data_IF_214083068379
#
_entry.id   IF_214083068379
#
_cell.length_a   1.000
_cell.length_b   1.000
_cell.length_c   1.000
_cell.angle_alpha   90.00
_cell.angle_beta   90.00
_cell.angle_gamma   90.00
#
_symmetry.space_group_name_H-M   'P 1'
#
loop_
_entity.id
_entity.type
_entity.pdbx_description
1 polymer ?
#
# COMPACT_ATOMS: atom_id res chain seq x y z
N UNK A 1 -15.69 -15.49 -8.60
CA UNK A 1 -15.03 -15.78 -7.26
C UNK A 1 -13.40 -16.36 -7.89
N UNK A 2 -13.84 -16.92 -9.05
CA UNK A 2 -12.44 -17.78 -10.01
C UNK A 2 -11.27 -16.76 -10.18
N UNK A 3 -11.99 -15.11 -10.81
CA UNK A 3 -11.47 -14.17 -11.09
C UNK A 3 -10.43 -13.38 -9.73
N UNK A 4 -10.79 -13.84 -8.56
CA UNK A 4 -10.17 -13.08 -7.22
C UNK A 4 -9.21 -14.36 -6.36
N UNK A 5 -9.17 -15.30 -6.76
CA UNK A 5 -8.38 -16.82 -6.81
C UNK A 5 -7.10 -16.53 -7.67
N UNK A 6 -7.26 -16.36 -8.64
CA UNK A 6 -6.15 -15.78 -9.91
C UNK A 6 -5.85 -14.62 -10.02
N UNK A 7 -6.34 -13.71 -9.54
CA UNK A 7 -5.41 -11.88 -8.98
C UNK A 7 -4.96 -12.56 -7.70
N UNK A 8 -5.11 -13.08 -6.87
CA UNK A 8 -4.36 -13.72 -5.70
C UNK A 8 -2.84 -14.57 -5.93
N UNK A 9 -3.30 -15.36 -7.05
CA UNK A 9 -2.16 -16.14 -7.52
C UNK A 9 -0.98 -15.20 -8.08
N UNK A 10 -1.28 -14.49 -9.14
CA UNK A 10 -0.64 -13.77 -9.93
C UNK A 10 -0.16 -12.85 -8.86
N UNK A 11 -0.55 -12.13 -8.00
CA UNK A 11 0.42 -11.48 -6.56
C UNK A 11 1.09 -11.80 -5.79
N UNK A 12 0.92 -13.01 -5.03
CA UNK A 12 1.46 -14.05 -4.30
C UNK A 12 2.74 -14.55 -5.34
N UNK A 13 2.44 -15.40 -6.50
CA UNK A 13 3.60 -15.83 -7.46
C UNK A 13 3.74 -15.36 -9.08
N UNK A 14 4.37 -14.36 -8.53
CA UNK A 14 4.51 -13.71 -10.05
C UNK A 14 5.12 -14.23 -10.94
N UNK A 15 6.44 -15.29 -10.85
CA UNK A 15 7.49 -15.77 -11.63
C UNK A 15 6.48 -17.42 -11.20
N UNK A 16 5.71 -17.54 -10.95
CA UNK A 16 5.57 -18.96 -10.42
C UNK A 16 5.88 -19.26 -9.19
N UNK A 17 6.83 -18.74 -8.36
CA UNK A 17 7.29 -19.20 -7.04
C UNK A 17 6.98 -18.11 -5.86
N UNK A 18 6.54 -18.40 -4.82
CA UNK A 18 6.15 -17.71 -3.75
C UNK A 18 7.11 -16.33 -3.47
N UNK A 19 6.43 -15.01 -3.68
CA UNK A 19 6.76 -13.75 -2.70
C UNK A 19 6.93 -13.69 -1.85
N UNK A 20 7.52 -14.21 -0.70
CA UNK A 20 7.88 -14.38 0.64
C UNK A 20 7.70 -12.36 1.40
N UNK A 21 7.97 -11.66 0.36
CA UNK A 21 7.86 -10.27 1.11
C UNK A 21 6.14 -10.03 1.23
N UNK A 22 5.26 -10.30 -0.03
CA UNK A 22 3.77 -10.45 -0.33
C UNK A 22 2.91 -11.17 0.27
N UNK A 23 4.09 -12.16 0.77
CA UNK A 23 2.87 -13.71 1.71
C UNK A 23 2.70 -12.82 3.12
N UNK A 24 4.08 -12.23 3.48
CA UNK A 24 4.24 -11.70 5.30
C UNK A 24 3.42 -10.39 4.96
N UNK A 25 3.54 -9.73 3.97
CA UNK A 25 2.19 -8.45 4.22
C UNK A 25 0.97 -9.16 4.17
N UNK A 26 0.98 -10.01 3.51
CA UNK A 26 -0.89 -10.62 3.44
C UNK A 26 -1.47 -11.07 5.08
N UNK A 27 -0.33 -11.71 5.45
CA UNK A 27 -0.37 -12.04 6.92
C UNK A 27 -0.57 -10.74 7.83
N UNK A 28 0.52 -10.11 7.86
CA UNK A 28 -0.09 -9.42 8.50
C UNK A 28 -1.01 -7.94 8.81
N UNK A 29 -1.62 -8.29 7.02
CA UNK A 29 -2.72 -7.18 7.06
C UNK A 29 -4.12 -8.61 7.06
N UNK A 30 -3.73 -9.78 7.14
CA UNK A 30 -4.95 -10.68 7.76
C UNK A 30 -5.27 -10.64 9.14
N UNK A 31 -4.36 -10.65 9.78
CA UNK A 31 -3.98 -10.94 11.17
C UNK A 31 -3.94 -9.71 12.05
N UNK A 32 -4.29 -9.04 11.31
CA UNK A 32 -4.04 -7.33 12.15
C UNK A 32 -4.59 -6.99 13.79
N UNK A 33 -5.18 -8.52 14.45
CA UNK A 33 -5.76 -8.26 15.67
C UNK A 33 -4.57 -8.99 16.87
N UNK A 34 -3.39 -9.60 15.84
CA UNK A 34 -2.65 -10.32 16.50
C UNK A 34 -1.10 -8.97 17.11
N UNK A 35 -1.06 -9.40 18.81
CA UNK A 35 -0.64 -8.50 19.55
C UNK A 35 0.51 -8.22 19.23
N UNK A 36 1.58 -9.13 18.63
CA UNK A 36 2.96 -8.64 17.99
C UNK A 36 3.36 -8.12 16.73
N UNK A 37 1.73 -7.85 15.85
CA UNK A 37 1.89 -7.43 14.68
C UNK A 37 1.65 -6.40 14.36
N UNK A 38 1.28 -5.84 15.76
CA UNK A 38 0.50 -4.20 15.90
C UNK A 38 2.14 -3.28 15.28
N UNK A 39 2.61 -3.10 15.65
CA UNK A 39 4.11 -2.79 15.37
C UNK A 39 4.39 -2.94 13.74
N UNK A 40 4.59 -3.81 13.13
CA UNK A 40 4.60 -4.13 11.59
C UNK A 40 3.18 -3.25 11.03
N UNK A 41 2.06 -3.82 11.25
CA UNK A 41 0.73 -2.83 10.82
C UNK A 41 0.77 -1.40 10.37
N UNK A 42 1.33 -1.18 11.67
CA UNK A 42 1.14 0.33 12.04
C UNK A 42 2.83 1.09 10.97
N UNK A 43 3.78 0.38 11.02
CA UNK A 43 4.63 0.80 9.99
C UNK A 43 3.89 0.70 8.28
N UNK A 44 3.14 -0.44 8.04
CA UNK A 44 2.72 -0.56 6.69
C UNK A 44 1.28 0.46 6.44
N UNK A 45 0.52 1.00 7.87
CA UNK A 45 -0.08 1.85 7.46
C UNK A 45 0.25 3.74 7.13
N UNK A 46 1.56 3.80 8.05
CA UNK A 46 2.08 5.10 8.01
C UNK A 46 2.77 5.34 6.58
N UNK A 47 3.23 3.84 5.72
CA UNK A 47 3.89 4.12 4.61
C UNK A 47 2.60 4.47 3.67
N UNK A 48 2.10 3.87 3.81
CA UNK A 48 0.77 4.23 2.75
C UNK A 48 0.14 5.26 3.03
N UNK A 49 0.19 6.12 4.17
CA UNK A 49 -0.27 7.24 4.49
C UNK A 49 0.60 8.30 3.64
N UNK A 50 1.98 8.23 3.90
CA UNK A 50 2.86 8.86 3.25
C UNK A 50 2.73 8.72 1.82
N UNK A 51 2.32 7.77 1.19
CA UNK A 51 2.38 7.97 -0.24
C UNK A 51 1.21 8.76 -0.61
N UNK A 52 0.35 8.81 0.34
CA UNK A 52 -1.37 8.81 -0.09
C UNK A 52 -0.74 10.83 0.32
N UNK A 53 -0.07 11.31 1.15
CA UNK A 53 0.41 12.57 1.16
C UNK A 53 1.35 12.99 0.27
N UNK A 54 2.35 12.34 -0.25
CA UNK A 54 2.70 12.66 -1.95
C UNK A 54 1.77 13.07 -2.62
N UNK A 55 1.04 12.32 -2.63
CA UNK A 55 0.01 12.52 -4.13
C UNK A 55 -1.07 13.55 -4.02
N UNK A 56 -1.53 13.49 -2.68
CA UNK A 56 -2.14 15.15 -2.08
C UNK A 56 -1.56 15.93 -2.35
N UNK A 57 -0.07 16.24 -2.08
CA UNK A 57 0.70 17.34 -2.44
C UNK A 57 1.06 17.80 -3.36
N UNK A 58 1.09 16.87 -4.37
CA UNK A 58 1.42 16.87 -5.80
C UNK A 58 -0.04 17.69 -6.57
N UNK A 59 -0.94 17.23 -6.01
CA UNK A 59 -2.33 17.25 -6.28
C UNK A 59 -2.46 18.85 -6.27
N UNK A 60 -2.16 19.82 -5.06
CA UNK A 60 -2.60 20.54 -4.44
C UNK A 60 -1.60 21.45 -5.68
N UNK A 61 -0.15 21.52 -5.52
CA UNK A 61 0.89 22.27 -6.27
C UNK A 61 0.54 22.33 -7.48
N UNK A 62 0.08 20.96 -8.12
CA UNK A 62 0.04 21.60 -9.58
C UNK A 62 -1.79 22.36 -9.85
N UNK A 63 -2.43 21.99 -8.70
CA UNK A 63 -3.91 23.24 -8.98
C UNK A 63 -3.23 24.64 -8.42
N UNK A 64 -2.62 24.67 -7.68
CA UNK A 64 -2.33 26.13 -6.98
C UNK A 64 -1.02 26.77 -8.34
N UNK A 65 -0.34 26.03 -8.74
CA UNK A 65 0.54 26.68 -10.40
C UNK A 65 -0.58 26.64 -11.51
N UNK A 66 -1.29 26.30 -11.44
CA UNK A 66 -2.93 26.37 -13.03
C UNK A 66 -3.78 27.48 -12.08
N UNK A 67 -3.64 28.11 -11.06
CA UNK A 67 -4.13 29.05 -10.75
C UNK A 67 -3.66 30.41 -10.77
N UNK A 68 -2.04 30.84 -10.36
CA UNK A 68 -1.47 31.40 -10.46
C UNK A 68 -0.82 31.86 -12.17
N UNK A 69 -0.67 30.74 -12.58
CA UNK A 69 -0.02 30.85 -14.40
C UNK A 69 -0.76 30.50 -15.56
N UNK A 70 -1.94 29.53 -15.31
CA UNK A 70 -2.54 28.96 -16.28
C UNK A 70 -2.13 28.12 -16.37
N UNK A 71 -2.03 27.51 -17.83
CA UNK A 71 -1.35 26.30 -17.87
C UNK A 71 0.35 26.93 -18.91
N UNK A 72 0.59 27.97 -18.95
CA UNK A 72 1.89 28.69 -19.56
C UNK A 72 3.32 27.41 -18.89
N UNK A 73 3.90 27.95 -20.08
CA UNK A 73 5.28 27.36 -19.71
C UNK A 73 6.10 27.60 -17.98
N UNK A 74 6.28 26.49 -17.71
CA UNK A 74 7.00 27.18 -16.22
C UNK A 74 8.28 27.98 -16.48
N UNK A 75 8.73 28.71 -15.58
CA UNK A 75 9.90 29.18 -15.43
C UNK A 75 11.58 28.29 -15.59
N UNK A 76 11.25 26.98 -14.86
CA UNK A 76 12.45 26.03 -14.99
C UNK A 76 12.43 25.56 -16.57
N UNK A 77 11.39 25.60 -17.38
CA UNK A 77 11.93 25.37 -18.99
C UNK A 77 10.54 24.22 -19.24
N UNK A 78 9.55 23.55 -17.93
CA UNK A 78 8.84 22.51 -18.03
C UNK A 78 7.48 22.97 -18.77
N UNK A 79 6.65 21.94 -19.28
CA UNK A 79 5.17 22.38 -19.77
C UNK A 79 4.57 22.98 -18.57
N UNK A 80 5.01 22.98 -17.72
CA UNK A 80 4.05 23.82 -16.03
C UNK A 80 3.40 23.00 -15.85
N UNK A 81 1.92 22.83 -15.53
CA UNK A 81 1.01 22.25 -15.20
C UNK A 81 0.72 20.62 -16.17
N UNK A 82 0.97 20.66 -16.67
CA UNK A 82 1.24 19.23 -17.86
C UNK A 82 1.98 18.40 -17.33
N UNK A 83 3.27 18.75 -17.11
CA UNK A 83 4.34 18.13 -16.18
C UNK A 83 4.06 17.67 -14.98
N UNK A 84 3.53 18.74 -14.04
CA UNK A 84 2.98 18.55 -12.47
C UNK A 84 1.75 17.38 -12.44
N UNK A 85 1.10 17.31 -13.31
CA UNK A 85 0.40 16.03 -13.40
C UNK A 85 0.69 14.80 -13.54
N UNK A 86 1.16 14.89 -14.61
CA UNK A 86 2.39 13.17 -14.90
C UNK A 86 2.76 13.13 -13.36
N UNK A 87 3.29 14.10 -12.75
CA UNK A 87 4.12 13.10 -11.43
C UNK A 87 3.01 12.74 -10.37
N UNK A 88 1.65 12.88 -10.72
CA UNK A 88 0.64 11.92 -9.73
C UNK A 88 0.21 10.77 -9.60
N UNK A 89 0.70 10.58 -11.11
CA UNK A 89 0.93 9.35 -11.43
C UNK A 89 1.87 8.37 -10.95
N UNK A 90 2.70 8.66 -10.52
CA UNK A 90 3.84 8.10 -9.24
C UNK A 90 3.32 7.19 -8.34
N UNK A 91 3.73 6.07 -8.23
CA UNK A 91 3.29 5.13 -7.05
C UNK A 91 4.05 3.93 -7.15
N UNK A 92 4.95 4.34 -5.28
CA UNK A 92 6.20 3.36 -5.30
C UNK A 92 5.94 2.44 -4.78
N UNK A 93 4.82 2.27 -3.67
CA UNK A 93 4.62 1.14 -2.83
C UNK A 93 3.26 0.62 -3.24
N UNK A 94 3.46 -0.01 -4.91
CA UNK A 94 2.17 -0.55 -5.35
C UNK A 94 1.42 -2.31 -4.38
N UNK A 95 2.51 -3.15 -3.97
CA UNK A 95 2.31 -3.86 -3.42
C UNK A 95 1.19 -3.62 -1.91
N UNK A 96 1.78 -2.60 -0.94
CA UNK A 96 0.79 -2.19 0.03
C UNK A 96 -0.72 -1.82 -0.50
N UNK A 97 -1.04 -1.51 -1.60
CA UNK A 97 -1.92 -0.55 -1.89
C UNK A 97 -2.81 -2.43 -2.26
N UNK A 98 -2.07 -3.28 -3.38
CA UNK A 98 -2.76 -4.18 -4.07
C UNK A 98 -3.01 -5.30 -3.11
N UNK A 99 -2.22 -5.67 -1.68
CA UNK A 99 -2.72 -6.62 -0.58
C UNK A 99 -3.78 -6.15 0.09
N UNK A 100 -4.56 -5.31 -0.42
CA UNK A 100 -6.15 -4.96 0.32
C UNK A 100 -7.32 -5.62 -0.29
N UNK A 101 -7.06 -5.53 -1.32
CA UNK A 101 -7.63 -6.77 -2.46
C UNK A 101 -8.23 -8.22 -2.08
N UNK A 102 -6.91 -8.57 -1.67
CA UNK A 102 -6.82 -9.98 -1.30
C UNK A 102 -7.20 -10.61 -0.11
N UNK A 103 -7.50 -9.56 0.66
CA UNK A 103 -8.46 -9.79 2.19
C UNK A 103 -10.05 -10.74 1.69
N UNK A 104 -9.76 -11.57 2.98
CA UNK A 104 -10.97 -12.36 3.06
C UNK A 104 -11.37 -12.19 4.76
N UNK A 105 -12.68 -12.13 5.10
CA UNK A 105 -12.94 -12.24 6.41
C UNK A 105 -12.51 -13.46 7.04
N UNK A 106 -12.59 -12.51 8.58
CA UNK A 106 -11.79 -13.50 9.73
C UNK A 106 -12.19 -14.84 9.99
N UNK A 107 -13.28 -15.07 10.02
CA UNK A 107 -13.92 -16.41 10.06
C UNK A 107 -13.31 -17.31 8.96
N UNK A 108 -13.33 -16.86 7.52
CA UNK A 108 -12.72 -17.57 6.61
C UNK A 108 -11.01 -18.19 6.49
N UNK A 109 -10.81 -16.75 7.60
CA UNK A 109 -8.99 -17.36 7.74
C UNK A 109 -8.78 -18.39 9.04
N UNK A 110 -8.18 -19.23 8.58
CA UNK A 110 -7.49 -20.46 9.40
C UNK A 110 -6.75 -19.93 11.15
N UNK A 111 -6.64 -20.17 11.93
CA UNK A 111 -5.55 -19.92 12.95
C UNK A 111 -3.93 -20.32 12.43
N UNK A 112 -3.48 -19.18 12.88
CA UNK A 112 -2.17 -19.18 12.93
C UNK A 112 -1.31 -20.24 13.56
N UNK A 113 -0.72 -21.01 13.19
CA UNK A 113 -0.07 -22.74 13.56
C UNK A 113 0.27 -22.10 15.12
N UNK A 114 1.02 -21.22 15.37
CA UNK A 114 1.28 -20.94 16.61
C UNK A 114 1.07 -19.52 17.50
N UNK A 115 -0.71 -19.48 17.71
CA UNK A 115 -0.96 -18.29 17.88
C UNK A 115 -0.22 -17.70 19.55
N UNK A 116 -0.03 -18.41 20.62
CA UNK A 116 0.74 -18.14 21.42
C UNK A 116 1.81 -17.06 21.62
N UNK A 117 2.60 -17.53 20.48
CA UNK A 117 3.74 -16.55 19.97
C UNK A 117 3.63 -15.15 19.50
N UNK A 118 2.36 -15.32 19.00
CA UNK A 118 2.09 -13.40 18.45
C UNK A 118 1.24 -12.73 19.88
N UNK A 119 0.88 -13.68 20.63
CA UNK A 119 0.68 -13.02 21.74
C UNK A 119 1.14 -11.92 22.76
N UNK A 120 0.91 -11.45 23.54
CA UNK A 120 1.11 -10.50 24.63
C UNK A 120 2.75 -10.71 25.00
N UNK A 121 3.58 -10.81 24.85
CA UNK A 121 4.48 -10.85 26.41
C UNK A 121 4.70 -10.20 27.20
N UNK A 122 3.47 -10.89 28.36
CA UNK A 122 3.49 -10.64 29.86
C UNK A 122 4.62 -11.93 30.46
N UNK A 123 5.50 -11.76 30.53
CA UNK A 123 6.89 -12.61 31.36
C UNK A 123 7.74 -11.43 31.97
N UNK A 124 6.84 -11.27 33.11
CA UNK A 124 7.45 -9.95 34.25
C UNK A 124 7.45 -10.57 35.76
#
# INVERSE_FOLDING_TARGET
MQSGIDAARDFLLPDGEVSHSRAGLLFIESYRELPLLSWPRRLIDTVVDLEESMILFRSHHARMVERMIGRRMGTGGSSGVDYLDMTIKYRIFKDLWAVRTMLVKRDALPDPESPDFYGYAAEN
#
